data_IF_505092645008
#
_entry.id   IF_505092645008
#
_cell.length_a   1.000
_cell.length_b   1.000
_cell.length_c   1.000
_cell.angle_alpha   90.00
_cell.angle_beta   90.00
_cell.angle_gamma   90.00
#
_symmetry.space_group_name_H-M   'P 1'
#
loop_
_entity.id
_entity.type
_entity.pdbx_description
1 polymer ?
#
# COMPACT_ATOMS: atom_id res chain seq x y z
N UNK A 1 -1.85 -24.27 12.57
CA UNK A 1 -3.21 -23.31 12.80
C UNK A 1 -3.80 -23.01 11.47
N UNK A 2 -4.83 -23.20 11.59
CA UNK A 2 -5.98 -23.23 10.19
C UNK A 2 -6.39 -21.39 9.91
N UNK A 3 -6.79 -21.22 8.45
CA UNK A 3 -6.58 -19.72 8.54
C UNK A 3 -8.49 -19.95 8.31
N UNK A 4 -8.78 -20.92 8.07
CA UNK A 4 -10.23 -20.68 7.73
C UNK A 4 -11.38 -19.75 8.83
N UNK A 5 -11.30 -19.18 8.38
CA UNK A 5 -12.73 -18.22 9.64
C UNK A 5 -13.83 -18.86 9.97
N UNK A 6 -14.45 -19.85 9.69
CA UNK A 6 -15.19 -20.97 9.94
C UNK A 6 -14.98 -21.66 11.28
N UNK A 7 -13.40 -21.73 11.52
CA UNK A 7 -12.65 -22.29 12.66
C UNK A 7 -12.91 -21.21 13.80
N UNK A 8 -12.91 -20.28 13.44
CA UNK A 8 -12.57 -18.81 14.33
C UNK A 8 -13.80 -18.16 15.29
N UNK A 9 -13.54 -18.18 16.03
CA UNK A 9 -14.73 -17.87 17.35
C UNK A 9 -15.78 -17.11 16.65
N UNK A 10 -16.89 -16.61 16.87
CA UNK A 10 -17.73 -15.04 16.66
C UNK A 10 -16.92 -14.21 17.06
N UNK A 11 -16.59 -13.74 18.01
CA UNK A 11 -15.77 -12.52 18.64
C UNK A 11 -14.83 -11.85 17.83
N UNK A 12 -13.55 -12.84 17.56
CA UNK A 12 -12.82 -12.75 16.36
C UNK A 12 -13.06 -13.07 15.16
N UNK A 13 -14.25 -13.42 14.38
CA UNK A 13 -14.74 -13.23 13.14
C UNK A 13 -15.03 -11.68 12.79
N UNK A 14 -15.87 -11.07 14.11
CA UNK A 14 -16.75 -10.17 14.25
C UNK A 14 -15.24 -8.90 13.87
N UNK A 15 -14.91 -9.07 14.43
CA UNK A 15 -13.47 -8.22 14.50
C UNK A 15 -12.74 -7.83 13.50
N UNK A 16 -12.39 -9.44 12.83
CA UNK A 16 -11.94 -9.49 11.05
C UNK A 16 -12.75 -8.61 10.16
N UNK A 17 -13.96 -8.60 10.71
CA UNK A 17 -14.72 -7.98 9.49
C UNK A 17 -14.76 -6.30 9.79
N UNK A 18 -14.87 -5.71 11.33
CA UNK A 18 -15.06 -4.40 11.43
C UNK A 18 -13.53 -3.90 10.87
N UNK A 19 -12.62 -4.79 10.91
CA UNK A 19 -11.25 -3.97 10.46
C UNK A 19 -11.18 -4.27 9.19
N UNK A 20 -11.32 -5.16 8.03
CA UNK A 20 -11.88 -5.29 6.80
C UNK A 20 -12.55 -4.10 6.50
N UNK A 21 -13.87 -3.96 6.65
CA UNK A 21 -14.71 -2.40 6.79
C UNK A 21 -14.09 -1.26 6.83
N UNK A 22 -13.08 -1.25 8.05
CA UNK A 22 -11.90 0.24 8.25
C UNK A 22 -11.08 0.98 6.83
N UNK A 23 -10.85 -0.79 7.16
CA UNK A 23 -9.53 -1.04 5.82
C UNK A 23 -9.82 -0.30 4.30
N UNK A 24 -11.22 -0.74 4.07
CA UNK A 24 -11.86 -0.81 2.94
C UNK A 24 -12.18 0.77 2.49
N UNK A 25 -12.89 1.39 3.76
CA UNK A 25 -13.22 2.84 3.47
C UNK A 25 -11.94 3.96 3.25
N UNK A 26 -10.67 3.54 3.92
CA UNK A 26 -9.29 4.28 3.98
C UNK A 26 -8.97 3.79 2.65
N UNK A 27 -9.18 2.95 1.91
CA UNK A 27 -8.79 2.65 0.52
C UNK A 27 -9.70 3.33 -0.50
N UNK A 28 -10.71 3.24 -0.31
CA UNK A 28 -11.96 3.84 -0.96
C UNK A 28 -11.68 5.37 -1.17
N UNK A 29 -11.44 6.06 0.13
CA UNK A 29 -11.29 7.36 0.44
C UNK A 29 -9.53 8.13 -0.40
N UNK A 30 -9.13 7.02 -0.06
CA UNK A 30 -7.41 7.78 -0.39
C UNK A 30 -6.79 7.04 -1.72
N UNK A 31 -7.62 6.09 -2.29
CA UNK A 31 -6.96 5.28 -3.76
C UNK A 31 -6.73 6.54 -4.79
N UNK A 32 -6.85 7.34 -5.11
CA UNK A 32 -6.07 8.36 -5.86
C UNK A 32 -5.39 9.58 -5.35
N UNK A 33 -5.35 9.58 -4.18
CA UNK A 33 -4.07 10.45 -3.14
C UNK A 33 -3.06 9.21 -3.22
N UNK A 34 -3.36 8.08 -3.28
CA UNK A 34 -1.98 6.70 -3.17
C UNK A 34 -1.38 6.48 -4.35
N UNK A 35 -2.04 7.00 -5.19
CA UNK A 35 -1.78 6.87 -6.52
C UNK A 35 -1.04 8.55 -7.05
N UNK A 36 -1.15 9.22 -7.33
CA UNK A 36 -0.99 10.78 -7.01
C UNK A 36 0.79 10.20 -6.30
N UNK A 37 0.74 10.15 -5.52
CA UNK A 37 2.09 10.06 -4.15
C UNK A 37 3.02 9.20 -5.17
N UNK A 38 2.20 7.89 -5.66
CA UNK A 38 3.42 6.87 -6.04
C UNK A 38 4.17 7.55 -7.56
N UNK A 39 2.89 7.75 -8.10
CA UNK A 39 3.24 8.48 -9.38
C UNK A 39 4.75 9.85 -9.37
N UNK A 40 4.82 10.34 -7.93
CA UNK A 40 5.58 11.37 -7.50
C UNK A 40 6.63 11.01 -7.07
N UNK A 41 6.59 9.63 -6.47
CA UNK A 41 7.64 9.04 -6.15
C UNK A 41 8.20 8.32 -7.39
N UNK A 42 7.41 7.90 -8.16
CA UNK A 42 8.55 7.34 -9.63
C UNK A 42 9.06 8.37 -10.02
N UNK A 43 8.76 9.43 -10.38
CA UNK A 43 8.93 10.18 -11.51
C UNK A 43 10.48 11.06 -10.73
N UNK A 44 10.70 10.89 -9.30
CA UNK A 44 11.77 10.78 -8.96
C UNK A 44 12.53 10.46 -8.94
N UNK A 45 13.16 9.20 -9.54
CA UNK A 45 13.75 7.72 -10.28
C UNK A 45 14.77 8.27 -10.49
N UNK A 46 15.19 8.72 -11.66
CA UNK A 46 15.81 9.05 -12.69
C UNK A 46 17.10 10.38 -11.61
N UNK A 47 16.60 11.15 -11.07
CA UNK A 47 17.34 12.11 -10.29
C UNK A 47 18.06 11.39 -8.83
N UNK A 48 17.24 10.61 -8.69
CA UNK A 48 17.55 9.54 -7.62
C UNK A 48 18.60 8.38 -7.66
N UNK A 49 17.95 7.98 -8.72
CA UNK A 49 19.09 6.69 -9.43
C UNK A 49 19.48 5.42 -8.34
N UNK A 50 20.47 4.86 -8.13
CA UNK A 50 20.85 3.86 -7.50
C UNK A 50 20.37 4.25 -5.55
N UNK A 51 20.30 5.33 -5.09
CA UNK A 51 19.53 5.87 -4.15
C UNK A 51 18.17 5.69 -3.68
N UNK A 52 17.41 5.67 -5.32
CA UNK A 52 15.62 5.86 -5.30
C UNK A 52 15.07 4.70 -4.13
N UNK A 53 15.64 3.57 -4.21
CA UNK A 53 14.68 2.70 -3.50
C UNK A 53 15.05 2.65 -1.92
N UNK A 54 16.42 3.13 -1.23
CA UNK A 54 16.55 3.78 -0.07
C UNK A 54 15.50 4.70 0.63
N UNK A 55 15.40 5.74 -0.42
CA UNK A 55 14.46 7.16 -0.05
C UNK A 55 12.90 6.87 0.00
N UNK A 56 12.53 5.90 -1.41
CA UNK A 56 11.58 5.65 -1.20
C UNK A 56 11.20 5.06 0.19
N UNK A 57 11.90 4.24 0.82
CA UNK A 57 11.56 3.57 1.85
C UNK A 57 11.44 4.45 3.36
N UNK A 58 12.48 5.64 2.89
CA UNK A 58 12.44 6.86 4.28
C UNK A 58 10.92 7.26 3.96
N UNK A 59 10.94 7.93 3.21
CA UNK A 59 9.55 8.70 2.89
C UNK A 59 7.98 7.87 3.51
N UNK A 60 8.53 6.58 3.08
CA UNK A 60 6.58 5.51 3.58
C UNK A 60 7.18 5.11 5.12
N UNK A 61 8.58 5.60 5.28
CA UNK A 61 8.25 5.06 7.13
C UNK A 61 7.88 6.46 7.80
N UNK A 62 7.94 8.18 7.13
CA UNK A 62 7.53 9.22 7.61
C UNK A 62 5.71 9.35 7.56
N UNK A 63 5.22 8.06 6.99
CA UNK A 63 3.82 8.54 6.31
C UNK A 63 2.84 7.91 6.88
N UNK A 64 2.24 8.34 7.48
CA UNK A 64 1.14 7.91 8.67
C UNK A 64 -0.94 8.07 8.17
N UNK A 65 -1.52 7.75 8.45
CA UNK A 65 -1.17 5.85 8.72
C UNK A 65 -0.76 5.05 7.87
N UNK A 66 -0.53 4.46 8.97
CA UNK A 66 0.86 3.04 8.21
C UNK A 66 0.04 2.07 7.08
N UNK A 67 -1.24 2.47 7.15
CA UNK A 67 -1.99 1.79 6.00
C UNK A 67 -1.93 2.68 5.17
N UNK A 68 -2.10 3.47 4.71
CA UNK A 68 -2.17 4.63 4.06
C UNK A 68 -0.52 4.47 2.96
N UNK A 69 0.45 4.22 4.21
CA UNK A 69 1.72 4.31 3.38
C UNK A 69 1.98 2.63 2.07
N UNK A 70 1.40 1.44 2.85
CA UNK A 70 0.72 0.26 2.28
C UNK A 70 0.22 0.41 1.20
N UNK A 71 -0.78 1.44 1.08
CA UNK A 71 -1.16 1.55 -0.08
C UNK A 71 -0.44 2.01 -1.38
N UNK A 72 0.34 3.43 -0.94
CA UNK A 72 1.30 4.23 -1.85
C UNK A 72 2.58 2.55 -2.35
N UNK A 73 2.79 2.16 -1.25
CA UNK A 73 3.89 0.61 -1.77
C UNK A 73 3.37 0.16 -2.99
N UNK A 74 1.98 -0.39 -2.75
CA UNK A 74 1.43 -1.02 -3.71
C UNK A 74 1.33 -0.34 -4.91
N UNK A 75 0.70 0.63 -5.01
CA UNK A 75 0.76 1.39 -6.24
C UNK A 75 1.93 1.55 -7.02
N UNK A 76 3.23 1.94 -6.78
CA UNK A 76 4.42 2.16 -6.83
C UNK A 76 4.67 0.86 -7.45
N UNK A 77 5.12 -0.45 -6.70
CA UNK A 77 4.86 -1.85 -7.15
C UNK A 77 4.19 -2.07 -8.17
N UNK A 78 2.73 -1.53 -8.29
CA UNK A 78 2.34 -2.05 -9.59
C UNK A 78 2.23 -1.31 -10.90
N UNK A 79 2.65 0.31 -10.37
CA UNK A 79 3.27 0.92 -11.74
C UNK A 79 4.41 0.92 -12.75
N UNK A 80 5.76 0.32 -11.50
CA UNK A 80 6.68 -0.37 -12.03
C UNK A 80 6.50 -1.46 -12.44
N UNK A 81 5.91 -2.19 -12.45
CA UNK A 81 5.68 -3.88 -12.73
C UNK A 81 5.53 -3.70 -14.53
N UNK A 82 3.89 -2.58 -14.71
CA UNK A 82 4.01 -2.52 -15.79
C UNK A 82 4.37 -2.09 -16.37
N UNK A 83 5.17 -1.05 -16.38
CA UNK A 83 6.60 -0.16 -16.76
C UNK A 83 7.35 -1.19 -17.59
N UNK A 84 7.76 -2.39 -16.95
CA UNK A 84 8.94 -3.17 -16.92
C UNK A 84 7.96 -4.09 -18.07
N UNK A 85 6.71 -4.46 -18.04
CA UNK A 85 5.95 -5.70 -18.72
C UNK A 85 6.24 -4.82 -20.45
N UNK A 86 6.00 -3.93 -20.25
CA UNK A 86 5.88 -3.05 -22.05
C UNK A 86 7.00 -2.43 -22.42
N UNK A 87 8.34 -3.04 -21.76
CA UNK A 87 9.76 -3.61 -22.25
C UNK A 87 9.81 -4.47 -23.10
#
# INVERSE_FOLDING_TARGET
MSFNLANRDFAERAQIESEKARLFELWQNNLGKAKAEAARMIAEKSRRKGKWAEWVRAELDGISPPEFANMIRSEINKMMAAASANR
#
